data_IF_335131116368
#
_entry.id   IF_335131116368
#
_cell.length_a   1.000
_cell.length_b   1.000
_cell.length_c   1.000
_cell.angle_alpha   90.00
_cell.angle_beta   90.00
_cell.angle_gamma   90.00
#
_symmetry.space_group_name_H-M   'P 1'
#
loop_
_entity.id
_entity.type
_entity.pdbx_description
1 polymer ?
#
# COMPACT_ATOMS: atom_id res chain seq x y z
N UNK A 1 -1.27 15.04 -7.80
CA UNK A 1 0.13 14.17 -7.53
C UNK A 1 0.95 14.64 -8.13
N UNK A 2 1.26 16.55 -7.70
CA UNK A 2 2.01 17.04 -8.42
C UNK A 2 3.36 17.75 -7.30
N UNK A 3 3.22 17.02 -6.16
CA UNK A 3 4.01 16.94 -5.05
C UNK A 3 5.56 16.16 -5.13
N UNK A 4 6.51 16.67 -4.61
CA UNK A 4 8.14 16.08 -4.77
C UNK A 4 7.81 14.60 -4.03
N UNK A 5 7.57 14.41 -3.19
CA UNK A 5 6.85 13.35 -2.10
C UNK A 5 6.10 12.15 -3.10
N UNK A 6 4.98 12.68 -3.88
CA UNK A 6 4.36 11.79 -4.34
C UNK A 6 5.34 11.04 -5.55
N UNK A 7 5.95 11.61 -6.71
CA UNK A 7 6.71 11.33 -7.40
C UNK A 7 7.99 9.96 -7.16
N UNK A 8 8.20 10.73 -5.66
CA UNK A 8 9.29 10.01 -5.51
C UNK A 8 9.14 8.55 -5.11
N UNK A 9 7.85 9.06 -4.35
CA UNK A 9 7.49 7.08 -3.96
C UNK A 9 6.92 6.24 -4.65
N UNK A 10 6.48 7.39 -5.60
CA UNK A 10 5.69 6.28 -7.30
C UNK A 10 7.13 5.56 -8.20
N UNK A 11 8.41 7.00 -8.52
CA UNK A 11 9.62 6.12 -8.66
C UNK A 11 10.42 5.18 -8.34
N UNK A 12 10.17 5.33 -6.60
CA UNK A 12 11.21 3.90 -6.14
C UNK A 12 10.42 2.64 -6.02
N UNK A 13 8.71 2.66 -6.49
CA UNK A 13 7.64 1.74 -6.39
C UNK A 13 7.64 1.17 -7.87
N UNK A 14 7.64 1.75 -8.54
CA UNK A 14 8.18 1.16 -9.62
C UNK A 14 8.85 0.70 -10.50
N UNK A 15 10.64 1.12 -9.65
CA UNK A 15 11.90 0.78 -10.02
C UNK A 15 12.61 -0.55 -8.98
N UNK A 16 12.04 -0.71 -7.67
CA UNK A 16 12.10 -1.60 -6.98
C UNK A 16 11.00 -2.57 -6.24
N UNK A 17 10.17 -1.86 -5.88
CA UNK A 17 8.83 -2.96 -5.14
C UNK A 17 8.02 -3.40 -6.30
N UNK A 18 7.71 -3.20 -7.18
CA UNK A 18 6.78 -3.30 -8.00
C UNK A 18 7.84 -4.43 -9.10
N UNK A 19 8.93 -4.09 -9.31
CA UNK A 19 10.08 -5.30 -10.12
C UNK A 19 10.33 -6.56 -9.46
N UNK A 20 10.77 -6.24 -8.08
CA UNK A 20 11.62 -7.21 -7.27
C UNK A 20 10.10 -8.34 -7.19
N UNK A 21 8.55 -7.81 -6.57
CA UNK A 21 7.89 -8.62 -6.75
C UNK A 21 7.51 -9.62 -8.05
N UNK A 22 7.19 -8.75 -9.23
CA UNK A 22 7.08 -9.43 -10.68
C UNK A 22 8.02 -10.62 -10.86
N UNK A 23 9.57 -10.47 -10.31
CA UNK A 23 11.03 -11.22 -10.41
C UNK A 23 10.25 -12.43 -9.86
N UNK A 24 9.64 -12.66 -8.58
CA UNK A 24 9.34 -14.03 -8.08
C UNK A 24 7.97 -14.16 -8.48
N UNK A 25 7.27 -13.49 -9.07
CA UNK A 25 5.93 -14.17 -10.35
C UNK A 25 5.04 -13.62 -9.10
N UNK A 26 5.28 -12.47 -7.81
CA UNK A 26 4.21 -12.38 -6.96
C UNK A 26 3.27 -10.80 -8.28
N UNK A 27 2.20 -10.61 -7.18
CA UNK A 27 1.40 -9.73 -7.53
C UNK A 27 1.85 -8.18 -8.56
N UNK A 28 2.87 -7.66 -7.80
CA UNK A 28 3.30 -6.37 -8.08
C UNK A 28 2.71 -5.06 -7.46
N UNK A 29 2.26 -5.43 -6.80
CA UNK A 29 1.00 -4.03 -5.85
C UNK A 29 2.12 -3.21 -5.85
N UNK A 30 3.28 -3.09 -5.23
CA UNK A 30 3.66 -1.75 -5.19
C UNK A 30 4.03 -0.58 -4.10
N UNK A 31 4.11 0.24 -3.71
CA UNK A 31 4.48 0.89 -2.55
C UNK A 31 2.87 1.81 -2.30
N UNK A 32 2.46 1.96 -3.52
CA UNK A 32 1.62 3.02 -3.84
C UNK A 32 -0.34 2.78 -4.28
N UNK A 33 0.19 1.25 -2.99
CA UNK A 33 -1.29 0.45 -3.26
C UNK A 33 -2.62 0.98 -2.96
N UNK A 34 -2.46 2.05 -2.16
CA UNK A 34 -3.83 3.04 -1.84
C UNK A 34 -4.35 2.02 -0.52
N UNK A 35 -6.08 2.63 -0.18
CA UNK A 35 -6.37 1.88 0.83
C UNK A 35 -7.53 0.82 0.16
N UNK A 36 -8.42 1.17 -0.82
CA UNK A 36 -9.12 0.05 -1.48
C UNK A 36 -8.50 -1.53 -1.63
N UNK A 37 -7.04 -1.13 -1.62
CA UNK A 37 -6.32 -2.63 -2.17
C UNK A 37 -5.93 -3.19 -1.24
N UNK A 38 -5.83 -2.16 0.28
CA UNK A 38 -5.44 -2.86 1.75
C UNK A 38 -6.55 -3.05 2.17
N UNK A 39 -7.91 -2.40 1.63
CA UNK A 39 -9.16 -3.16 2.43
C UNK A 39 -9.78 -4.68 2.19
N UNK A 40 -9.30 -4.40 0.49
CA UNK A 40 -9.62 -5.82 0.08
C UNK A 40 -8.78 -7.13 -0.11
N UNK A 41 -7.76 -6.60 0.64
CA UNK A 41 -6.12 -7.66 1.60
C UNK A 41 -6.73 -8.06 2.54
N UNK A 42 -6.81 -6.99 3.40
CA UNK A 42 -7.35 -7.60 4.64
C UNK A 42 -8.96 -8.27 4.71
N UNK A 43 -9.81 -8.01 3.61
CA UNK A 43 -10.79 -8.91 4.27
C UNK A 43 -10.46 -10.37 3.45
N UNK A 44 -9.70 -10.56 2.42
CA UNK A 44 -9.08 -11.91 1.73
C UNK A 44 -8.52 -12.40 2.77
N UNK A 45 -7.72 -11.82 3.95
CA UNK A 45 -7.66 -12.58 4.86
C UNK A 45 -8.31 -12.76 6.02
N UNK A 46 -9.66 -12.71 6.08
CA UNK A 46 -10.67 -12.84 7.02
C UNK A 46 -10.69 -11.96 7.80
N UNK A 47 -9.92 -10.31 8.03
CA UNK A 47 -10.65 -9.54 9.44
C UNK A 47 -11.60 -8.82 8.83
N UNK A 48 -13.05 -8.53 9.92
CA UNK A 48 -13.93 -8.44 9.83
C UNK A 48 -13.88 -6.95 10.01
N UNK A 49 -13.09 -6.33 10.87
CA UNK A 49 -12.65 -4.71 11.10
C UNK A 49 -11.65 -4.29 10.25
N UNK A 50 -11.70 -3.21 9.70
CA UNK A 50 -10.82 -2.57 9.10
C UNK A 50 -11.26 -1.52 9.15
N UNK A 51 -9.67 -0.32 9.94
CA UNK A 51 -10.29 1.36 9.77
C UNK A 51 -8.89 1.73 9.62
N UNK A 52 -8.72 3.10 9.20
CA UNK A 52 -7.66 3.91 8.97
C UNK A 52 -7.40 4.65 10.21
N UNK A 53 -6.57 4.53 10.93
CA UNK A 53 -6.26 5.57 11.88
C UNK A 53 -5.70 7.15 11.03
N UNK A 54 -6.55 7.92 12.02
CA UNK A 54 -6.24 9.51 11.58
C UNK A 54 -4.70 9.90 12.23
N UNK A 55 -3.67 9.64 11.81
CA UNK A 55 -2.56 9.86 11.97
C UNK A 55 -1.93 10.71 10.62
N UNK A 56 -1.61 11.70 10.73
CA UNK A 56 -0.78 12.43 9.62
C UNK A 56 -0.25 11.64 8.49
N UNK A 57 0.73 10.97 8.19
CA UNK A 57 2.36 11.14 8.03
C UNK A 57 2.42 11.14 5.89
N UNK A 58 3.51 11.90 6.55
CA UNK A 58 3.50 12.10 4.81
C UNK A 58 4.58 10.48 3.98
N UNK A 59 4.94 9.86 4.63
CA UNK A 59 5.02 8.35 3.74
C UNK A 59 3.80 7.02 3.81
N UNK A 60 3.52 6.72 5.08
CA UNK A 60 2.37 5.94 5.69
C UNK A 60 1.21 6.05 6.18
N UNK A 61 0.08 4.94 5.44
CA UNK A 61 -0.82 4.94 6.28
C UNK A 61 -0.79 4.16 7.33
N UNK A 62 -1.58 4.55 8.51
CA UNK A 62 -1.47 3.09 9.35
C UNK A 62 -3.15 2.88 9.26
N UNK A 63 -3.51 1.77 9.28
CA UNK A 63 -4.87 0.97 9.70
C UNK A 63 -4.72 0.09 10.79
N UNK A 64 -6.03 -0.37 11.25
CA UNK A 64 -6.22 -1.05 12.37
C UNK A 64 -6.97 -2.52 11.79
N UNK A 65 -6.63 -3.63 11.94
CA UNK A 65 -7.28 -4.51 11.67
C UNK A 65 -7.74 -5.70 12.88
N UNK A 66 -9.09 -6.34 12.78
CA UNK A 66 -9.29 -7.09 14.02
C UNK A 66 -10.41 -8.08 13.25
N UNK A 67 -9.97 -9.18 13.87
CA UNK A 67 -10.78 -10.53 13.60
C UNK A 67 -12.07 -10.74 13.91
#
# INVERSE_FOLDING_TARGET
NIHFVGKFLYSVSTLYCMTQSLAQNGEGIGAAMGEPKARELAAAAGFKHFRRLPIENPFCVLYELRA
#
